data_IF_370751110496
#
_entry.id   IF_370751110496
#
_cell.length_a   1.000
_cell.length_b   1.000
_cell.length_c   1.000
_cell.angle_alpha   90.00
_cell.angle_beta   90.00
_cell.angle_gamma   90.00
#
_symmetry.space_group_name_H-M   'P 1'
#
loop_
_entity.id
_entity.type
_entity.pdbx_description
1 polymer ?
#
# COMPACT_ATOMS: atom_id res chain seq x y z
N UNK A 1 32.94 -4.88 -5.39
CA UNK A 1 32.35 -5.74 -5.70
C UNK A 1 30.75 -4.96 -6.15
N UNK A 2 30.27 -5.70 -6.89
CA UNK A 2 28.77 -4.81 -7.26
C UNK A 2 28.00 -5.49 -5.80
N UNK A 3 27.18 -4.37 -5.22
CA UNK A 3 26.16 -4.65 -4.09
C UNK A 3 25.43 -5.41 -5.02
N UNK A 4 24.60 -6.55 -3.94
CA UNK A 4 23.43 -6.89 -4.84
C UNK A 4 22.34 -6.28 -4.45
N UNK A 5 21.65 -5.39 -5.66
CA UNK A 5 20.32 -4.44 -5.46
C UNK A 5 19.76 -5.00 -4.71
N UNK A 6 18.87 -6.67 -4.29
CA UNK A 6 18.03 -6.95 -3.69
C UNK A 6 18.63 -7.27 -2.27
N UNK A 7 19.98 -7.16 -1.92
CA UNK A 7 20.64 -6.91 -0.62
C UNK A 7 20.39 -6.03 0.03
N UNK A 8 20.73 -4.57 -1.20
CA UNK A 8 21.10 -3.58 -0.55
C UNK A 8 19.42 -2.62 0.02
N UNK A 9 18.13 -3.20 -0.66
CA UNK A 9 17.31 -2.89 -0.99
C UNK A 9 16.25 -3.72 1.21
N UNK A 10 16.76 -4.91 1.20
CA UNK A 10 16.46 -5.52 2.06
C UNK A 10 17.36 -4.72 3.03
N UNK A 11 18.63 -4.27 2.78
CA UNK A 11 18.92 -3.42 4.35
C UNK A 11 18.69 -2.27 4.70
N UNK A 12 18.13 -1.42 3.36
CA UNK A 12 17.42 -0.07 4.12
C UNK A 12 16.22 -0.14 4.22
N UNK A 13 14.98 -0.91 3.82
CA UNK A 13 13.97 -1.50 4.60
C UNK A 13 13.91 -2.06 6.07
N UNK A 14 14.98 -2.43 6.39
CA UNK A 14 15.01 -2.35 7.86
C UNK A 14 15.63 -0.90 8.67
N UNK A 15 15.67 0.19 8.29
CA UNK A 15 16.09 1.11 8.99
C UNK A 15 15.46 2.58 8.66
N UNK A 16 14.54 2.61 7.56
CA UNK A 16 14.38 3.77 6.69
C UNK A 16 13.10 5.10 7.23
N UNK A 17 13.87 6.30 7.01
CA UNK A 17 13.22 7.63 7.21
C UNK A 17 12.81 8.24 6.22
N UNK A 18 12.13 9.23 6.26
CA UNK A 18 11.90 10.14 5.15
C UNK A 18 12.47 10.06 3.71
N UNK A 19 13.93 10.47 4.06
CA UNK A 19 15.08 10.67 3.35
C UNK A 19 15.06 9.26 2.55
N UNK A 20 15.07 8.49 3.09
CA UNK A 20 14.73 7.00 2.77
C UNK A 20 14.41 6.54 1.49
N UNK A 21 13.09 7.15 1.24
CA UNK A 21 12.43 6.29 0.80
C UNK A 21 12.51 6.74 -0.99
N UNK A 22 13.10 7.85 -1.35
CA UNK A 22 13.22 8.14 -2.40
C UNK A 22 14.46 7.20 -2.80
N UNK A 23 15.65 7.16 -1.68
CA UNK A 23 16.53 6.23 -2.19
C UNK A 23 16.13 4.12 -2.42
N UNK A 24 14.89 3.88 -1.63
CA UNK A 24 14.20 2.54 -1.96
C UNK A 24 13.62 2.74 -2.74
N UNK A 25 13.08 3.89 -4.06
CA UNK A 25 13.29 3.89 -5.35
C UNK A 25 13.55 3.65 -5.88
N UNK A 26 14.66 4.49 -5.95
CA UNK A 26 16.14 4.18 -6.87
C UNK A 26 16.44 2.44 -6.96
N UNK A 27 16.69 2.24 -5.62
CA UNK A 27 16.88 0.79 -6.23
C UNK A 27 16.11 -0.03 -6.42
N UNK A 28 14.82 -0.09 -6.06
CA UNK A 28 13.61 -1.10 -6.13
C UNK A 28 13.74 -0.58 -8.41
N UNK A 29 14.03 0.54 -8.76
CA UNK A 29 13.60 0.77 -9.91
C UNK A 29 14.64 -0.16 -10.36
N UNK A 30 16.39 -0.35 -9.72
CA UNK A 30 17.82 -0.58 -10.49
C UNK A 30 17.64 -1.90 -10.17
N UNK A 31 16.81 -2.41 -9.80
CA UNK A 31 16.25 -3.97 -9.41
C UNK A 31 15.41 -4.42 -10.30
N UNK A 32 14.78 -4.13 -10.47
CA UNK A 32 13.29 -4.01 -11.86
C UNK A 32 14.60 -3.80 -12.90
N UNK A 33 15.27 -2.74 -13.83
CA UNK A 33 15.86 -3.21 -14.80
C UNK A 33 16.61 -4.34 -14.94
N UNK A 34 16.94 -5.49 -13.92
CA UNK A 34 17.90 -6.42 -13.89
C UNK A 34 16.77 -7.50 -14.08
N UNK A 35 15.71 -7.71 -12.53
CA UNK A 35 14.83 -8.34 -13.39
C UNK A 35 13.41 -7.56 -12.81
N UNK A 36 12.59 -7.30 -13.58
CA UNK A 36 11.20 -7.00 -14.11
C UNK A 36 9.98 -7.78 -12.92
N UNK A 37 10.29 -8.97 -13.34
CA UNK A 37 9.34 -10.04 -12.45
C UNK A 37 9.49 -9.77 -10.69
N UNK A 38 10.63 -9.02 -10.33
CA UNK A 38 11.23 -9.37 -9.22
C UNK A 38 10.16 -8.62 -8.10
N UNK A 39 9.11 -9.55 -7.82
CA UNK A 39 7.65 -9.11 -6.90
C UNK A 39 8.54 -8.28 -5.41
N UNK A 40 9.46 -8.60 -4.66
CA UNK A 40 9.81 -8.00 -3.67
C UNK A 40 10.49 -6.25 -4.41
N UNK A 41 10.67 -5.93 -5.06
CA UNK A 41 11.15 -4.75 -5.91
C UNK A 41 10.09 -3.99 -6.09
N UNK A 42 9.32 -4.90 -7.00
CA UNK A 42 7.81 -4.39 -7.32
C UNK A 42 6.97 -3.66 -5.66
N UNK A 43 6.44 -4.57 -5.21
CA UNK A 43 6.49 -4.05 -3.82
C UNK A 43 7.36 -2.60 -3.36
N UNK A 44 8.31 -2.85 -3.05
CA UNK A 44 8.79 -1.61 -2.62
C UNK A 44 9.05 -0.49 -3.47
N UNK A 45 8.89 -0.41 -4.55
CA UNK A 45 8.52 0.09 -5.70
C UNK A 45 7.53 1.05 -5.09
N UNK A 46 6.48 -0.01 -4.95
CA UNK A 46 4.61 0.65 -4.89
C UNK A 46 4.84 1.35 -3.08
N UNK A 47 5.45 0.91 -2.73
CA UNK A 47 5.54 1.67 -0.93
C UNK A 47 6.12 3.25 -1.17
N UNK A 48 7.31 2.98 -1.74
CA UNK A 48 7.99 4.20 -1.48
C UNK A 48 7.33 5.14 -2.49
N UNK A 49 6.83 5.10 -3.73
CA UNK A 49 6.01 6.11 -4.58
C UNK A 49 4.79 6.64 -3.53
N UNK A 50 3.74 5.47 -2.27
CA UNK A 50 3.21 5.74 -1.65
C UNK A 50 3.53 7.01 -0.34
N UNK A 51 4.89 6.72 -0.21
CA UNK A 51 5.57 7.25 0.77
C UNK A 51 6.04 8.30 0.67
N UNK A 52 6.26 8.74 -0.77
CA UNK A 52 6.19 10.27 -1.27
C UNK A 52 5.08 10.97 -2.02
N UNK A 53 4.49 10.37 -1.38
CA UNK A 53 2.61 11.01 -1.93
C UNK A 53 2.29 10.95 -3.45
N UNK A 54 3.17 10.10 -4.12
CA UNK A 54 2.96 10.04 -6.03
C UNK A 54 2.25 8.45 -6.27
N UNK A 55 1.01 8.71 -6.02
CA UNK A 55 -0.13 8.16 -5.73
C UNK A 55 -0.33 7.52 -7.48
N UNK A 56 -0.57 8.18 -8.26
CA UNK A 56 -0.95 7.97 -9.49
C UNK A 56 0.34 7.68 -10.04
N UNK A 57 1.58 7.45 -9.57
CA UNK A 57 2.62 6.87 -10.41
C UNK A 57 2.75 5.39 -9.64
N UNK A 58 1.88 5.21 -7.90
CA UNK A 58 1.90 4.00 -7.64
C UNK A 58 0.85 3.33 -8.15
N UNK A 59 -0.43 4.13 -8.75
CA UNK A 59 -1.64 3.17 -9.43
C UNK A 59 -1.04 2.65 -10.89
N UNK A 60 -0.20 3.49 -11.27
CA UNK A 60 0.72 2.80 -12.54
C UNK A 60 1.47 1.21 -12.39
N UNK A 61 2.55 1.44 -11.64
CA UNK A 61 3.20 0.50 -10.91
C UNK A 61 2.00 -0.73 -10.61
N UNK A 62 1.43 -0.63 -9.74
CA UNK A 62 0.56 -1.78 -9.69
C UNK A 62 -0.25 -2.31 -10.71
N UNK A 63 -0.65 -1.35 -11.88
CA UNK A 63 -1.30 -1.96 -13.13
C UNK A 63 -0.23 -2.78 -14.28
N UNK A 64 0.93 -2.61 -13.88
CA UNK A 64 1.85 -3.01 -14.55
C UNK A 64 2.36 -4.19 -13.87
N UNK A 65 1.85 -4.33 -12.36
CA UNK A 65 2.20 -5.44 -11.37
C UNK A 65 2.07 -7.40 -11.89
N UNK A 66 3.18 -8.27 -11.32
CA UNK A 66 2.77 -9.42 -12.04
C UNK A 66 1.20 -9.85 -10.92
N UNK A 67 0.29 -10.52 -11.40
CA UNK A 67 -0.43 -11.67 -10.41
C UNK A 67 0.19 -11.78 -9.05
N UNK A 68 1.10 -12.13 -8.89
CA UNK A 68 1.82 -12.83 -7.50
C UNK A 68 1.57 -11.28 -6.90
N UNK A 69 1.84 -9.99 -7.57
CA UNK A 69 2.03 -8.82 -6.50
C UNK A 69 0.67 -8.16 -6.09
N UNK A 70 -0.26 -8.58 -6.73
CA UNK A 70 -1.49 -8.15 -6.73
C UNK A 70 -2.34 -8.98 -5.63
N UNK A 71 -1.77 -10.17 -4.86
CA UNK A 71 -2.26 -10.60 -3.78
C UNK A 71 -1.87 -10.23 -2.79
N UNK A 72 -0.44 -9.55 -2.87
CA UNK A 72 -0.18 -8.61 -1.16
C UNK A 72 -0.81 -7.49 -1.32
N UNK A 73 -0.81 -6.40 -2.37
CA UNK A 73 -0.52 -5.00 -2.24
C UNK A 73 -2.04 -4.78 -2.31
N UNK A 74 -3.50 -5.51 -1.85
CA UNK A 74 -4.78 -4.99 -1.92
C UNK A 74 -4.63 -4.00 -0.92
N UNK A 75 -4.27 -3.57 0.08
CA UNK A 75 -4.39 -2.48 1.17
C UNK A 75 -3.27 -1.29 0.52
N UNK A 76 -2.59 -1.43 0.04
CA UNK A 76 -1.58 -0.45 -1.24
C UNK A 76 -2.47 -0.06 -2.20
N UNK A 77 -3.20 -1.01 -2.79
CA UNK A 77 -3.73 -0.59 -3.84
C UNK A 77 -5.53 0.40 -3.58
N UNK A 78 -6.00 -0.07 -2.48
CA UNK A 78 -7.26 0.94 -1.85
C UNK A 78 -6.84 1.91 -1.48
N UNK A 79 -5.89 2.36 -0.92
CA UNK A 79 -5.35 3.67 -0.36
C UNK A 79 -4.98 4.24 -1.36
N UNK A 80 -4.27 4.09 -2.64
CA UNK A 80 -3.70 5.02 -3.79
C UNK A 80 -5.29 5.18 -4.33
N UNK A 81 -6.26 4.59 -4.86
CA UNK A 81 -7.09 4.89 -5.16
C UNK A 81 -8.11 5.68 -4.05
N UNK A 82 -7.88 5.56 -3.24
CA UNK A 82 -8.59 6.53 -1.88
C UNK A 82 -8.04 7.88 -2.36
N UNK A 83 -6.82 8.02 -2.17
CA UNK A 83 -5.87 9.47 -2.21
C UNK A 83 -6.31 10.13 -3.96
N UNK A 84 -6.00 9.56 -4.70
CA UNK A 84 -6.55 9.86 -5.49
C UNK A 84 -8.19 10.09 -5.55
N UNK A 85 -8.69 9.98 -5.13
CA UNK A 85 -10.25 10.28 -5.28
C UNK A 85 -11.40 8.88 -5.82
N UNK A 86 -10.52 8.09 -6.15
CA UNK A 86 -11.60 7.12 -7.10
C UNK A 86 -12.03 6.13 -6.03
N UNK A 87 -12.87 6.88 -5.12
CA UNK A 87 -13.67 6.07 -4.31
C UNK A 87 -14.25 4.75 -4.46
N UNK A 88 -15.26 4.42 -5.70
CA UNK A 88 -16.25 3.37 -6.30
C UNK A 88 -15.04 2.17 -6.33
N UNK A 89 -13.81 2.51 -7.16
CA UNK A 89 -12.63 1.54 -7.29
C UNK A 89 -12.21 0.85 -6.09
N UNK A 90 -11.54 2.09 -5.12
CA UNK A 90 -11.51 1.45 -4.04
C UNK A 90 -12.74 0.59 -2.81
N UNK A 91 -13.85 1.19 -2.89
CA UNK A 91 -14.72 0.24 -2.69
C UNK A 91 -14.52 -1.25 -3.55
N UNK A 92 -14.55 -1.20 -4.25
CA UNK A 92 -14.34 -3.13 -5.23
C UNK A 92 -13.33 -3.35 -4.90
N UNK A 93 -12.08 -2.98 -4.78
CA UNK A 93 -10.64 -3.42 -4.18
C UNK A 93 -10.96 -3.98 -2.86
N UNK A 94 -11.75 -3.07 -1.62
CA UNK A 94 -11.75 -3.92 -0.71
C UNK A 94 -12.59 -4.97 -0.49
N UNK A 95 -14.22 -4.71 -0.62
CA UNK A 95 -14.70 -5.89 -0.95
C UNK A 95 -14.10 -7.47 -1.32
N UNK A 96 -13.49 -7.40 -2.62
CA UNK A 96 -12.75 -8.09 -3.36
C UNK A 96 -11.83 -9.10 -2.40
N UNK A 97 -11.13 -8.38 -1.52
CA UNK A 97 -10.13 -8.94 -0.28
C UNK A 97 -10.83 -9.55 0.89
N UNK A 98 -11.75 -9.27 1.25
CA UNK A 98 -12.47 -8.92 2.35
C UNK A 98 -12.02 -8.56 3.44
N UNK A 99 -12.95 -7.29 4.11
CA UNK A 99 -12.55 -6.24 5.09
C UNK A 99 -12.38 -7.13 6.07
N UNK A 100 -12.65 -8.35 6.85
CA UNK A 100 -12.27 -8.88 7.87
C UNK A 100 -11.14 -9.27 8.10
N UNK A 101 -10.31 -9.66 7.02
CA UNK A 101 -9.08 -9.94 7.35
C UNK A 101 -7.87 -8.99 8.14
N UNK A 102 -7.84 -8.16 7.61
CA UNK A 102 -6.89 -6.86 8.27
C UNK A 102 -7.64 -5.67 9.15
N UNK A 103 -7.45 -5.30 10.09
CA UNK A 103 -7.28 -4.07 10.52
C UNK A 103 -7.07 -2.60 10.11
N UNK A 104 -6.42 -2.71 8.84
CA UNK A 104 -5.75 -1.38 8.22
C UNK A 104 -6.62 -1.39 6.50
N UNK A 105 -6.64 -2.89 6.67
CA UNK A 105 -8.15 -2.66 5.08
C UNK A 105 -9.34 -2.08 5.77
N UNK A 106 -9.96 -2.31 7.15
CA UNK A 106 -11.19 -1.88 7.90
C UNK A 106 -10.94 -0.50 7.51
N UNK A 107 -9.67 0.10 8.26
CA UNK A 107 -9.29 1.31 8.30
C UNK A 107 -9.37 2.48 7.20
N UNK A 108 -9.22 1.86 5.92
CA UNK A 108 -9.25 2.65 5.03
C UNK A 108 -10.28 2.39 3.78
N UNK A 109 -11.14 1.58 5.01
CA UNK A 109 -12.62 1.10 4.29
C UNK A 109 -13.60 2.19 4.86
N UNK A 110 -13.40 2.45 5.96
CA UNK A 110 -13.75 3.99 6.41
C UNK A 110 -13.62 4.90 6.12
N UNK A 111 -12.23 5.01 5.72
CA UNK A 111 -11.64 6.36 5.06
C UNK A 111 -12.80 6.72 3.75
N UNK A 112 -12.80 5.40 2.68
CA UNK A 112 -13.43 6.05 1.95
C UNK A 112 -14.77 5.89 2.06
N UNK A 113 -15.65 5.18 2.73
CA UNK A 113 -16.55 5.46 3.14
C UNK A 113 -16.98 6.95 3.50
N UNK A 114 -16.74 7.38 4.57
CA UNK A 114 -16.67 8.98 4.90
C UNK A 114 -16.14 9.49 3.91
N UNK A 115 -15.27 9.58 2.92
CA UNK A 115 -15.02 10.69 1.58
C UNK A 115 -15.63 10.43 0.60
N UNK A 116 -16.25 9.00 0.71
CA UNK A 116 -17.56 8.71 0.06
C UNK A 116 -19.26 9.37 0.48
N UNK A 117 -19.21 10.05 1.83
CA UNK A 117 -20.28 10.71 2.07
C UNK A 117 -21.43 9.67 2.46
N UNK A 118 -20.80 8.28 2.86
CA UNK A 118 -21.17 7.00 3.64
C UNK A 118 -21.11 7.19 4.73
N UNK A 119 -21.75 8.06 5.89
CA UNK A 119 -21.00 8.40 6.99
C UNK A 119 -22.37 6.85 7.74
N UNK A 120 -22.72 6.44 7.71
CA UNK A 120 -23.14 5.24 8.38
C UNK A 120 -22.42 4.00 8.34
N UNK A 121 -21.80 3.64 7.12
CA UNK A 121 -20.97 2.74 7.01
C UNK A 121 -19.40 2.86 8.06
N UNK A 122 -19.30 4.18 7.41
CA UNK A 122 -17.63 5.25 8.20
C UNK A 122 -17.67 4.66 9.50
N UNK A 123 -19.10 5.33 10.26
CA UNK A 123 -19.24 4.98 11.65
C UNK A 123 -19.65 3.65 12.20
N UNK A 124 -19.95 3.16 11.60
CA UNK A 124 -19.95 1.45 11.95
C UNK A 124 -18.65 0.80 11.49
N UNK A 125 -18.21 0.98 11.05
CA UNK A 125 -16.35 0.34 10.67
C UNK A 125 -15.68 1.31 11.69
N UNK A 126 -15.33 2.06 12.40
CA UNK A 126 -14.77 3.04 13.10
C UNK A 126 -14.87 2.71 14.55
N UNK A 127 -16.55 2.33 14.84
CA UNK A 127 -17.03 1.60 16.42
C UNK A 127 -16.49 0.73 16.38
N UNK A 128 -16.69 -0.16 15.29
CA UNK A 128 -15.26 -1.96 15.09
C UNK A 128 -13.83 -2.21 15.82
N UNK A 129 -13.40 -0.53 14.86
CA UNK A 129 -12.43 -0.52 15.08
C UNK A 129 -11.72 -0.75 16.26
N UNK A 130 -12.77 0.66 17.14
CA UNK A 130 -12.48 1.12 18.47
C UNK A 130 -12.67 -0.05 19.57
N UNK A 131 -13.70 -0.91 19.10
CA UNK A 131 -13.56 -2.21 20.01
C UNK A 131 -12.67 -3.16 20.14
N UNK A 132 -11.69 -3.24 19.13
CA UNK A 132 -10.13 -4.26 18.50
C UNK A 132 -9.33 -3.51 19.89
N UNK A 133 -8.26 -4.51 19.78
CA UNK A 133 -7.01 -4.43 20.07
C UNK A 133 -5.97 -3.66 19.74
N UNK A 134 -5.44 -2.11 20.14
CA UNK A 134 -4.89 -1.57 19.70
C UNK A 134 -3.49 -1.73 19.34
N UNK A 135 -2.88 -2.78 19.70
CA UNK A 135 -2.07 -3.46 19.63
C UNK A 135 -1.81 -3.39 17.80
N UNK A 136 -2.59 -3.38 17.39
CA UNK A 136 -2.38 -3.05 16.11
C UNK A 136 -2.83 -1.74 14.74
N UNK A 137 -2.72 -0.69 15.59
CA UNK A 137 -3.21 0.64 15.25
C UNK A 137 -1.79 1.25 14.32
N UNK A 138 -0.86 0.54 14.99
CA UNK A 138 0.55 1.33 14.00
C UNK A 138 0.62 0.53 12.59
N UNK A 139 -0.25 -0.42 12.45
CA UNK A 139 -0.31 -0.39 10.83
C UNK A 139 -1.65 -0.11 9.91
N UNK A 140 -2.34 1.22 10.84
CA UNK A 140 -3.42 2.10 10.03
C UNK A 140 -2.57 3.05 8.97
N UNK A 141 -2.57 3.07 7.84
CA UNK A 141 -2.05 3.53 6.30
C UNK A 141 -2.86 4.91 6.43
#
# INVERSE_FOLDING_TARGET
MPQDPAAALSALLRQSSVEDHDEALKIANAALKANKNDVDSQHTRIIALLKLDRFDDALRAIADGSPALHARISLEHAYALYKTGKLNEATSVLQAFGLEKKRSLQHVAAQVAYRAERFDEACNIYSRLLDTDPADEENDI
#
